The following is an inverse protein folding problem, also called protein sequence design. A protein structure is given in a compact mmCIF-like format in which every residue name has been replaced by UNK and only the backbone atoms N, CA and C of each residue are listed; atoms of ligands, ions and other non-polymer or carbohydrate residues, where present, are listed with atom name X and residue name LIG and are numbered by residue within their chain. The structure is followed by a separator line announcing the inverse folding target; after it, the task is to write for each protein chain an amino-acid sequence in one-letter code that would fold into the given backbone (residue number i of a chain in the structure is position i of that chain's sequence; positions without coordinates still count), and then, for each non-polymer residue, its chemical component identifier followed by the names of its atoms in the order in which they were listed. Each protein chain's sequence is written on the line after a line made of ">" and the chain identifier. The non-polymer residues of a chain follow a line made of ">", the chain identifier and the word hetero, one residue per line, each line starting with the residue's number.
data_IF_497086132349
#
_entry.id   IF_497086132349
#
_cell.length_a   1.000
_cell.length_b   1.000
_cell.length_c   1.000
_cell.angle_alpha   90.00
_cell.angle_beta   90.00
_cell.angle_gamma   90.00
#
_symmetry.space_group_name_H-M   'P 1'
#
loop_
_entity.id
_entity.type
_entity.pdbx_description
1 polymer ?
#
# COMPACT_ATOMS: atom_id res chain seq x y z
N UNK A 1 46.75 42.46 -42.05
CA UNK A 1 46.67 41.36 -41.84
C UNK A 1 46.06 41.44 -40.77
N UNK A 2 44.41 41.03 -40.99
CA UNK A 2 43.60 41.32 -39.57
C UNK A 2 43.68 39.46 -38.96
N UNK A 3 43.65 39.36 -37.69
CA UNK A 3 44.11 38.29 -36.72
C UNK A 3 42.52 38.44 -36.40
N UNK A 4 41.91 37.29 -37.03
CA UNK A 4 40.76 37.25 -36.44
C UNK A 4 40.49 36.46 -35.11
N UNK A 5 40.49 36.99 -33.82
CA UNK A 5 40.57 36.31 -32.36
C UNK A 5 39.35 35.86 -32.43
N UNK A 6 38.81 34.03 -32.18
CA UNK A 6 37.97 33.64 -32.36
C UNK A 6 37.93 33.44 -30.74
N UNK A 7 36.81 34.21 -30.79
CA UNK A 7 36.13 34.09 -29.48
C UNK A 7 35.31 33.07 -28.98
N UNK A 8 36.09 31.82 -28.30
CA UNK A 8 35.45 30.77 -27.50
C UNK A 8 33.46 31.30 -26.96
N UNK A 9 32.45 30.26 -27.86
CA UNK A 9 31.38 30.95 -27.46
C UNK A 9 30.95 30.39 -26.06
N UNK A 10 30.90 30.87 -25.34
CA UNK A 10 30.57 30.70 -23.48
C UNK A 10 29.65 29.28 -23.18
N UNK A 11 29.61 28.36 -24.65
CA UNK A 11 28.51 27.08 -24.03
C UNK A 11 29.09 26.41 -23.48
N UNK A 12 30.51 26.00 -23.54
CA UNK A 12 31.10 25.25 -23.48
C UNK A 12 30.93 24.53 -21.90
N UNK A 13 30.84 25.77 -21.10
CA UNK A 13 31.05 25.73 -19.81
C UNK A 13 29.91 25.33 -19.08
N UNK A 14 28.73 25.42 -19.61
CA UNK A 14 27.29 25.05 -19.72
C UNK A 14 27.23 23.24 -20.24
N UNK A 15 27.52 22.86 -21.01
CA UNK A 15 27.60 21.53 -21.06
C UNK A 15 28.81 21.09 -20.00
N UNK A 16 29.94 21.14 -19.41
CA UNK A 16 30.34 20.79 -18.22
C UNK A 16 30.25 21.12 -16.62
N UNK A 17 29.03 21.78 -16.56
CA UNK A 17 27.86 22.04 -15.44
C UNK A 17 27.18 20.98 -15.80
N UNK A 18 26.20 20.79 -16.70
CA UNK A 18 25.15 19.45 -16.96
C UNK A 18 26.06 18.60 -16.75
N UNK A 19 27.22 18.01 -17.00
CA UNK A 19 27.74 16.84 -17.00
C UNK A 19 27.82 16.89 -15.82
N UNK A 20 28.63 17.69 -14.82
CA UNK A 20 28.80 17.13 -13.64
C UNK A 20 27.14 17.74 -12.78
N UNK A 21 26.35 17.70 -12.72
CA UNK A 21 25.47 18.25 -12.30
C UNK A 21 24.72 16.63 -12.45
N UNK A 22 24.93 15.99 -13.72
CA UNK A 22 24.59 14.65 -14.43
C UNK A 22 25.24 13.32 -13.66
N UNK A 23 26.27 13.64 -13.61
CA UNK A 23 27.25 12.88 -12.87
C UNK A 23 27.09 12.66 -10.77
N UNK A 24 27.19 13.57 -10.32
CA UNK A 24 26.14 13.88 -9.28
C UNK A 24 24.94 13.28 -9.14
N UNK A 25 24.22 13.32 -9.88
CA UNK A 25 22.88 12.94 -9.57
C UNK A 25 22.77 11.43 -9.48
N UNK A 26 23.80 10.92 -10.91
CA UNK A 26 24.21 9.32 -10.82
C UNK A 26 25.28 8.85 -9.70
N UNK A 27 25.66 9.45 -8.70
CA UNK A 27 26.65 8.95 -7.73
C UNK A 27 25.20 9.25 -6.47
N UNK A 28 24.56 10.13 -6.46
CA UNK A 28 23.44 10.13 -5.29
C UNK A 28 22.52 9.03 -5.22
N UNK A 29 21.92 8.35 -6.48
CA UNK A 29 21.51 7.19 -7.00
C UNK A 29 22.20 5.98 -6.74
N UNK A 30 23.60 5.93 -7.01
CA UNK A 30 24.01 4.78 -6.86
C UNK A 30 24.27 4.51 -5.00
N UNK A 31 24.54 5.89 -4.63
CA UNK A 31 24.59 6.07 -3.17
C UNK A 31 23.34 5.67 -2.34
N UNK A 32 21.94 5.53 -3.18
CA UNK A 32 21.01 5.44 -2.16
C UNK A 32 20.80 3.80 -2.65
N UNK A 33 20.88 3.27 -3.73
CA UNK A 33 20.62 1.45 -3.93
C UNK A 33 21.64 1.28 -3.22
N UNK A 34 23.48 1.80 -3.20
CA UNK A 34 24.31 0.80 -2.47
C UNK A 34 24.18 1.12 -1.06
N UNK A 35 23.59 1.54 -0.35
CA UNK A 35 23.73 2.34 1.20
C UNK A 35 22.58 1.37 1.80
N UNK A 36 21.65 0.78 1.42
CA UNK A 36 20.52 -0.29 1.79
C UNK A 36 21.25 -1.32 2.12
N UNK A 37 20.99 -1.79 3.25
CA UNK A 37 21.77 -3.23 4.36
C UNK A 37 20.98 -4.66 3.56
N UNK A 38 21.26 -5.46 3.24
CA UNK A 38 21.25 -6.86 2.89
C UNK A 38 19.95 -7.01 4.10
N UNK A 39 19.06 -7.76 4.25
CA UNK A 39 18.26 -8.28 5.09
C UNK A 39 18.50 -10.22 4.82
N UNK A 40 18.11 -10.76 5.94
CA UNK A 40 17.93 -12.30 5.89
C UNK A 40 16.51 -12.47 6.56
N UNK A 41 15.85 -13.17 5.69
CA UNK A 41 14.78 -13.86 6.00
C UNK A 41 14.41 -15.12 6.49
N UNK A 42 13.64 -15.23 7.70
CA UNK A 42 13.20 -16.22 8.37
C UNK A 42 12.35 -17.10 7.34
N UNK A 43 12.26 -18.39 7.53
CA UNK A 43 11.41 -19.31 6.56
C UNK A 43 10.00 -18.75 7.14
N UNK A 44 8.78 -18.67 6.28
CA UNK A 44 7.77 -17.99 7.35
C UNK A 44 6.93 -19.64 6.88
N UNK A 45 5.88 -19.64 8.01
CA UNK A 45 5.13 -20.74 8.59
C UNK A 45 3.42 -19.97 8.39
N UNK A 46 2.37 -20.85 8.20
CA UNK A 46 1.62 -20.73 7.97
C UNK A 46 0.77 -20.52 9.34
N UNK A 47 -0.11 -19.84 9.63
CA UNK A 47 -1.24 -19.49 10.71
C UNK A 47 -0.94 -20.97 11.60
N UNK A 48 -0.93 -21.51 13.29
CA UNK A 48 -0.89 -22.62 13.87
C UNK A 48 -1.74 -22.07 15.02
N UNK A 49 -1.68 -23.28 15.50
CA UNK A 49 -2.47 -22.95 17.16
C UNK A 49 -3.81 -23.45 17.23
N UNK A 50 -4.58 -23.87 18.33
CA UNK A 50 -5.84 -23.98 18.83
C UNK A 50 -6.48 -22.51 18.93
N UNK A 51 -6.06 -21.90 19.29
CA UNK A 51 -7.14 -20.31 19.55
C UNK A 51 -7.31 -19.52 18.07
N UNK A 52 -8.42 -19.74 17.69
CA UNK A 52 -8.96 -19.00 16.79
C UNK A 52 -9.58 -17.47 16.79
N UNK A 53 -8.44 -16.56 16.60
CA UNK A 53 -8.70 -15.13 16.44
C UNK A 53 -9.60 -14.34 15.41
N UNK A 54 -10.86 -13.66 15.56
CA UNK A 54 -11.54 -13.41 14.67
C UNK A 54 -11.22 -11.38 14.92
N UNK A 55 -10.87 -10.68 13.83
CA UNK A 55 -11.15 -9.33 14.10
C UNK A 55 -12.17 -8.54 14.16
N UNK A 56 -13.75 -9.56 14.00
CA UNK A 56 -14.85 -8.70 14.36
C UNK A 56 -15.73 -9.29 15.65
N UNK A 57 -15.30 -9.67 16.66
CA UNK A 57 -15.26 -9.97 17.80
C UNK A 57 -16.11 -9.31 18.73
N UNK A 58 -15.83 -8.00 18.79
CA UNK A 58 -16.45 -6.43 19.28
C UNK A 58 -16.81 -5.75 18.14
N UNK A 59 -17.00 -6.67 17.04
CA UNK A 59 -18.20 -5.62 15.63
C UNK A 59 -19.60 -5.44 16.48
N UNK A 60 -19.78 -4.10 16.36
CA UNK A 60 -21.19 -3.77 16.22
C UNK A 60 -21.80 -2.92 15.27
N UNK A 61 -23.34 -4.08 14.40
CA UNK A 61 -23.79 -3.87 12.98
C UNK A 61 -23.92 -2.01 12.64
N UNK A 62 -24.20 -1.66 13.94
CA UNK A 62 -24.52 -0.13 13.58
C UNK A 62 -23.76 1.05 13.74
N UNK A 63 -22.38 0.81 13.77
CA UNK A 63 -20.92 1.68 14.22
C UNK A 63 -20.12 1.34 12.66
N UNK A 64 -20.56 0.86 11.55
CA UNK A 64 -19.46 1.33 10.42
C UNK A 64 -19.65 2.60 9.96
N UNK A 65 -18.16 2.76 9.45
CA UNK A 65 -18.05 4.18 9.02
C UNK A 65 -17.14 3.80 7.81
N UNK A 66 -18.01 4.77 6.75
CA UNK A 66 -17.24 4.81 5.48
C UNK A 66 -16.18 5.60 5.26
N UNK A 67 -14.80 4.95 5.08
CA UNK A 67 -13.32 5.28 5.12
C UNK A 67 -12.80 5.21 3.48
N UNK A 68 -11.85 6.23 3.58
CA UNK A 68 -10.62 6.81 2.28
C UNK A 68 -9.55 7.06 2.57
N UNK A 69 -8.29 6.23 2.39
CA UNK A 69 -7.07 6.82 2.92
C UNK A 69 -5.66 7.02 1.53
N UNK A 70 -6.73 6.98 0.11
CA UNK A 70 -5.83 7.00 -0.96
C UNK A 70 -6.46 7.74 -1.79
N UNK A 71 -5.88 9.55 -1.63
CA UNK A 71 -6.60 10.23 -2.70
C UNK A 71 -5.19 11.49 -2.52
N UNK A 72 -5.30 11.88 -3.86
CA UNK A 72 -4.48 13.38 -4.44
C UNK A 72 -5.28 14.49 -4.50
N UNK A 73 -4.51 15.22 -3.58
CA UNK A 73 -5.07 16.52 -4.01
C UNK A 73 -3.91 17.38 -5.09
N UNK A 74 -4.45 18.61 -5.58
CA UNK A 74 -3.64 19.36 -6.80
C UNK A 74 -1.91 19.71 -6.21
N UNK A 75 -1.08 18.78 -5.62
CA UNK A 75 0.19 19.24 -5.35
C UNK A 75 1.08 19.28 -6.71
N UNK A 76 2.56 19.83 -6.12
CA UNK A 76 3.11 20.30 -7.24
C UNK A 76 3.14 20.88 -8.39
N UNK A 77 1.89 22.18 -8.02
CA UNK A 77 1.25 22.40 -9.28
C UNK A 77 0.42 21.30 -9.99
N UNK A 78 0.25 20.09 -9.93
CA UNK A 78 -0.60 19.55 -10.64
C UNK A 78 0.10 18.53 -11.42
N UNK A 79 1.65 18.85 -11.69
CA UNK A 79 2.69 17.69 -12.31
C UNK A 79 2.50 16.44 -11.74
N UNK A 80 2.20 16.01 -10.36
CA UNK A 80 2.04 14.52 -10.47
C UNK A 80 0.14 14.46 -10.16
N UNK A 81 -0.64 15.14 -10.27
CA UNK A 81 -1.97 15.19 -10.06
C UNK A 81 -3.03 15.75 -10.47
N UNK A 82 -3.63 15.14 -10.04
CA UNK A 82 -5.19 16.02 -11.07
C UNK A 82 -5.05 17.50 -10.55
N UNK A 83 -5.24 18.11 -11.69
CA UNK A 83 -5.20 19.74 -11.87
C UNK A 83 -6.58 20.54 -11.05
N UNK A 84 -7.60 19.16 -11.53
CA UNK A 84 -8.82 19.70 -9.99
C UNK A 84 -9.27 19.44 -9.01
N UNK A 85 -8.03 18.46 -8.54
CA UNK A 85 -8.83 17.83 -7.50
C UNK A 85 -7.81 19.07 -6.21
N UNK A 86 -8.76 19.92 -5.89
CA UNK A 86 -8.66 20.75 -5.21
C UNK A 86 -8.74 20.17 -3.65
N UNK A 87 -8.45 20.57 -2.08
CA UNK A 87 -8.95 20.35 -0.82
C UNK A 87 -10.27 20.22 -0.61
N UNK A 88 -10.63 21.49 -1.12
CA UNK A 88 -12.20 21.81 -0.71
C UNK A 88 -13.02 20.97 -2.16
N UNK A 89 -12.66 20.60 -3.22
CA UNK A 89 -13.16 19.82 -4.03
C UNK A 89 -13.44 18.22 -3.64
N UNK A 90 -12.38 17.81 -2.79
CA UNK A 90 -12.24 16.42 -2.68
C UNK A 90 -13.34 16.33 -1.40
N UNK A 91 -13.16 17.10 -0.33
CA UNK A 91 -14.14 17.65 0.62
C UNK A 91 -15.60 17.41 0.18
N UNK A 92 -16.03 18.40 -1.24
CA UNK A 92 -17.19 18.30 -2.09
C UNK A 92 -18.00 16.91 -2.02
N UNK A 93 -17.30 16.43 -3.35
CA UNK A 93 -17.30 15.01 -3.90
C UNK A 93 -17.39 13.67 -2.50
N UNK A 94 -16.23 13.53 -2.11
CA UNK A 94 -16.57 12.75 -1.08
C UNK A 94 -17.74 12.69 0.24
N UNK A 95 -17.60 14.03 0.70
CA UNK A 95 -19.19 14.64 1.81
C UNK A 95 -20.55 14.23 1.02
N UNK A 96 -20.46 14.38 -0.45
CA UNK A 96 -21.68 13.85 -0.80
C UNK A 96 -22.03 12.61 -1.18
N UNK A 97 -20.88 11.85 -1.46
CA UNK A 97 -20.73 10.42 -1.77
C UNK A 97 -20.62 9.79 -0.02
N UNK A 98 -20.93 10.56 1.17
CA UNK A 98 -21.44 10.28 2.41
C UNK A 98 -20.46 9.13 3.11
N UNK A 99 -19.15 9.29 2.42
CA UNK A 99 -17.64 9.35 3.32
C UNK A 99 -17.49 10.12 4.74
N UNK A 100 -17.41 9.29 5.46
CA UNK A 100 -16.87 9.55 7.16
C UNK A 100 -16.13 10.33 7.38
N UNK A 101 -14.89 9.84 6.85
CA UNK A 101 -13.40 10.46 6.58
C UNK A 101 -13.04 9.64 5.11
N UNK A 102 -11.67 10.66 4.62
CA UNK A 102 -11.51 10.49 3.70
C UNK A 102 -9.99 11.41 3.89
N UNK A 103 -8.45 10.67 3.84
CA UNK A 103 -7.21 11.03 3.98
C UNK A 103 -6.54 11.54 2.37
N UNK A 104 -5.90 12.88 2.72
CA UNK A 104 -5.39 12.92 1.49
C UNK A 104 -3.67 12.77 1.54
N UNK A 105 -3.33 11.66 0.69
CA UNK A 105 -2.14 11.09 0.59
C UNK A 105 -1.36 11.68 -0.54
N UNK A 106 -1.40 12.68 -0.63
CA UNK A 106 -0.05 13.39 -1.39
C UNK A 106 1.25 13.02 -1.57
N UNK A 107 1.57 12.28 -2.51
CA UNK A 107 3.03 12.02 -2.66
C UNK A 107 3.66 12.61 -2.00
N UNK A 108 5.01 11.75 -1.58
CA UNK A 108 5.66 12.62 -0.23
C UNK A 108 5.31 13.49 0.39
N UNK A 109 4.38 13.41 0.75
CA UNK A 109 3.91 14.78 1.56
C UNK A 109 2.56 14.40 2.35
N UNK A 110 2.94 15.48 3.85
CA UNK A 110 1.71 14.78 4.31
C UNK A 110 0.69 16.58 4.31
N UNK A 111 -0.46 16.25 3.60
CA UNK A 111 -1.42 17.68 3.37
C UNK A 111 -1.84 17.75 5.15
N UNK A 112 -1.66 19.04 5.22
CA UNK A 112 -2.37 19.80 6.49
C UNK A 112 -4.00 20.11 6.38
N UNK A 113 -4.16 19.96 5.42
CA UNK A 113 -6.02 19.91 5.52
C UNK A 113 -6.29 19.16 6.07
N UNK A 114 -7.41 20.43 7.06
CA UNK A 114 -8.61 19.38 8.57
C UNK A 114 -7.27 19.45 9.73
N UNK A 115 -6.11 20.02 9.56
CA UNK A 115 -4.87 19.45 10.57
C UNK A 115 -5.43 19.93 12.07
N UNK A 116 -6.30 20.97 11.89
CA UNK A 116 -7.46 21.33 13.38
C UNK A 116 -8.89 20.22 13.65
N UNK A 117 -8.60 19.71 13.12
CA UNK A 117 -9.86 18.53 13.37
C UNK A 117 -9.20 17.30 14.37
N UNK A 118 -10.06 16.90 15.14
CA UNK A 118 -9.87 16.06 15.90
C UNK A 118 -10.10 14.61 15.06
N UNK A 119 -10.42 14.18 14.27
CA UNK A 119 -10.67 13.73 12.81
C UNK A 119 -9.68 13.00 12.31
N UNK A 120 -8.44 14.08 12.45
CA UNK A 120 -7.60 14.42 11.25
C UNK A 120 -6.36 13.21 11.42
N UNK A 121 -6.32 12.57 10.13
CA UNK A 121 -5.01 11.26 9.79
C UNK A 121 -4.17 11.86 9.24
N UNK A 122 -3.08 11.91 9.81
CA UNK A 122 -2.02 12.69 8.54
C UNK A 122 -1.10 11.53 7.63
N UNK A 123 -1.82 11.33 6.66
CA UNK A 123 -1.14 10.48 5.54
C UNK A 123 -0.63 11.01 4.03
N UNK A 124 0.29 10.31 3.56
CA UNK A 124 0.60 10.47 2.28
C UNK A 124 1.20 9.13 1.87
N UNK A 125 1.28 9.52 0.57
CA UNK A 125 2.03 7.97 -0.50
C UNK A 125 3.24 8.24 -0.16
N UNK A 126 4.21 7.36 -0.19
CA UNK A 126 5.41 7.21 -0.53
C UNK A 126 5.81 6.70 -1.59
N UNK A 127 7.06 7.41 -2.30
CA UNK A 127 7.50 6.22 -3.46
C UNK A 127 7.11 7.54 -5.12
N UNK A 128 8.56 7.55 -5.56
CA UNK A 128 8.59 8.09 -6.81
C UNK A 128 8.61 7.29 -8.44
N UNK A 129 8.42 5.84 -8.01
CA UNK A 129 8.57 4.67 -8.81
C UNK A 129 8.52 4.46 -10.33
N UNK A 130 9.40 5.20 -10.85
CA UNK A 130 9.56 5.62 -12.30
C UNK A 130 9.17 4.45 -13.00
N UNK A 131 9.71 3.53 -13.01
CA UNK A 131 9.65 2.21 -13.88
C UNK A 131 8.45 0.91 -13.28
N UNK A 132 8.44 1.21 -11.45
CA UNK A 132 7.43 0.22 -11.19
C UNK A 132 7.26 0.87 -9.96
N UNK A 133 5.49 1.23 -9.93
CA UNK A 133 5.52 1.90 -9.04
C UNK A 133 5.40 1.10 -7.15
N UNK A 134 6.07 0.85 -6.10
CA UNK A 134 6.36 0.33 -5.46
C UNK A 134 5.50 1.19 -4.43
N UNK A 135 4.82 1.63 -3.91
CA UNK A 135 4.45 2.61 -3.07
C UNK A 135 3.73 1.92 -1.68
N UNK A 136 3.65 2.98 -0.79
CA UNK A 136 2.79 2.54 0.13
C UNK A 136 2.37 4.05 1.10
N UNK A 137 1.08 4.03 1.51
CA UNK A 137 0.03 4.53 2.34
C UNK A 137 0.67 4.87 3.38
N UNK A 138 1.19 5.50 3.80
CA UNK A 138 1.90 5.87 5.50
C UNK A 138 0.57 6.47 6.22
N UNK A 139 -0.12 5.92 7.37
CA UNK A 139 -1.61 6.50 7.80
C UNK A 139 -0.68 6.44 9.26
N UNK A 140 -1.62 7.84 9.50
CA UNK A 140 -0.57 8.30 10.89
C UNK A 140 0.38 8.82 11.13
N UNK A 141 1.01 9.41 9.93
CA UNK A 141 2.33 9.77 9.56
C UNK A 141 2.76 11.13 10.17
N UNK A 142 4.15 11.17 11.23
CA UNK A 142 4.34 12.07 12.07
C UNK A 142 5.16 12.53 11.11
N UNK A 143 5.95 12.21 10.41
CA UNK A 143 7.03 12.90 9.28
C UNK A 143 7.32 12.44 7.80
N UNK A 144 7.37 12.81 6.84
CA UNK A 144 7.63 11.88 5.64
C UNK A 144 8.96 11.37 5.86
N UNK A 145 9.55 10.22 4.89
CA UNK A 145 10.15 9.89 4.74
C UNK A 145 10.86 10.18 3.36
N UNK A 146 11.86 10.74 2.85
CA UNK A 146 12.08 11.10 1.49
C UNK A 146 12.88 10.19 0.88
N UNK A 147 13.52 9.37 1.31
CA UNK A 147 14.74 8.35 0.43
C UNK A 147 13.73 7.32 -0.25
N UNK A 148 13.52 7.08 -1.35
CA UNK A 148 13.27 6.18 -2.70
C UNK A 148 14.29 5.43 -3.76
N UNK A 149 13.41 4.74 -3.97
CA UNK A 149 14.53 3.91 -5.15
C UNK A 149 13.57 4.03 -6.57
N UNK A 150 14.12 5.19 -7.07
CA UNK A 150 13.30 5.59 -8.31
C UNK A 150 12.70 4.40 -9.42
N UNK A 151 13.96 3.10 -9.25
CA UNK A 151 13.72 2.36 -10.76
C UNK A 151 13.28 1.18 -9.92
N UNK A 152 14.01 -0.25 -10.33
CA UNK A 152 13.72 -1.56 -9.39
C UNK A 152 14.25 -1.48 -8.07
N UNK A 153 13.55 -2.09 -7.27
CA UNK A 153 13.80 -2.66 -5.81
C UNK A 153 13.70 -4.26 -5.70
N UNK A 154 14.81 -4.36 -5.04
CA UNK A 154 15.05 -6.00 -4.41
C UNK A 154 13.81 -6.02 -3.42
N UNK A 155 13.88 -7.65 -2.98
CA UNK A 155 13.29 -7.20 -1.40
C UNK A 155 14.14 -6.44 -0.36
N UNK A 156 15.08 -6.70 0.02
CA UNK A 156 15.90 -5.84 1.04
C UNK A 156 15.53 -4.38 0.66
N UNK A 157 15.63 -3.92 -0.56
CA UNK A 157 14.89 -2.68 -0.25
C UNK A 157 13.99 -2.53 -0.01
N UNK A 158 12.96 -3.35 -0.55
CA UNK A 158 11.45 -3.04 0.36
C UNK A 158 10.93 -3.08 1.47
N UNK A 159 11.75 -4.16 2.07
CA UNK A 159 11.64 -4.36 3.78
C UNK A 159 12.48 -3.02 4.08
N UNK A 160 13.39 -2.53 3.68
CA UNK A 160 14.44 -1.30 4.54
C UNK A 160 13.29 -0.24 4.71
N UNK A 161 12.49 0.20 3.30
CA UNK A 161 11.28 1.08 3.30
C UNK A 161 10.24 0.87 4.02
N UNK A 162 9.79 -0.48 4.27
CA UNK A 162 8.60 -0.20 4.79
C UNK A 162 8.83 -0.36 6.91
N UNK A 163 10.19 -0.50 6.96
CA UNK A 163 11.26 -0.47 8.37
C UNK A 163 11.34 1.12 8.19
N UNK A 164 11.53 1.58 7.77
CA UNK A 164 11.96 3.30 7.99
C UNK A 164 10.31 3.90 7.66
N UNK A 165 9.33 3.53 7.25
CA UNK A 165 8.08 4.12 6.87
C UNK A 165 7.67 3.97 8.67
N UNK A 166 7.60 2.59 8.92
CA UNK A 166 6.44 2.24 10.08
C UNK A 166 7.45 3.02 11.50
N UNK A 167 8.66 3.34 11.06
CA UNK A 167 9.48 4.61 12.63
C UNK A 167 9.11 5.69 12.73
N UNK A 168 7.90 6.24 11.32
CA UNK A 168 7.60 7.54 11.27
C UNK A 168 5.97 7.18 10.89
N UNK A 169 5.34 6.24 10.98
CA UNK A 169 3.68 6.34 10.54
C UNK A 169 3.62 4.89 11.38
N UNK A 170 2.15 5.49 11.85
CA UNK A 170 1.46 4.65 12.52
C UNK A 170 0.69 2.92 12.13
N UNK A 171 0.97 3.18 11.16
CA UNK A 171 0.75 2.19 10.37
C UNK A 171 0.98 2.25 8.74
N UNK A 172 1.25 1.18 7.81
CA UNK A 172 1.99 0.71 6.63
C UNK A 172 0.95 0.50 5.68
N UNK A 173 0.77 0.60 4.46
CA UNK A 173 0.48 -0.34 4.10
C UNK A 173 0.48 -0.19 2.49
N UNK A 174 1.33 -1.33 1.80
CA UNK A 174 1.52 -1.39 0.70
C UNK A 174 0.62 -1.21 -0.42
N UNK A 175 0.80 -0.25 -1.16
CA UNK A 175 -0.27 0.34 -1.85
C UNK A 175 -0.64 -0.67 -3.54
N UNK A 176 -2.21 -0.64 -3.97
CA UNK A 176 -1.67 -1.05 -5.64
C UNK A 176 -0.83 -1.59 -6.19
N UNK A 177 -0.52 -3.04 -5.09
CA UNK A 177 0.44 -4.20 -4.85
C UNK A 177 1.06 -4.45 -6.25
N UNK A 178 -0.15 -4.73 -6.73
CA UNK A 178 -0.01 -6.03 -8.29
C UNK A 178 0.05 -4.75 -9.52
N UNK A 179 -0.24 -3.59 -9.36
CA UNK A 179 0.48 -2.31 -10.31
C UNK A 179 1.62 -2.57 -10.57
N UNK A 180 2.23 -2.23 -12.14
CA UNK A 180 3.28 -2.41 -12.86
C UNK A 180 4.02 -3.50 -12.34
N UNK A 181 4.03 -4.50 -11.49
CA UNK A 181 4.69 -5.14 -10.79
C UNK A 181 5.25 -4.58 -9.58
N UNK A 182 5.16 -3.60 -9.09
CA UNK A 182 5.62 -2.74 -7.89
C UNK A 182 6.28 -4.02 -7.07
N UNK A 183 5.23 -4.69 -6.46
CA UNK A 183 5.68 -5.78 -5.65
C UNK A 183 5.72 -7.19 -6.49
N UNK A 184 6.13 -8.29 -6.49
CA UNK A 184 5.94 -9.48 -6.93
C UNK A 184 4.92 -10.02 -5.55
N UNK A 185 4.31 -11.09 -6.26
CA UNK A 185 3.09 -11.93 -5.64
C UNK A 185 4.38 -12.81 -4.17
N UNK A 186 5.34 -12.89 -5.48
CA UNK A 186 6.40 -14.08 -3.97
C UNK A 186 7.04 -13.10 -2.86
N UNK A 187 7.19 -11.79 -3.17
CA UNK A 187 7.66 -10.79 -2.03
C UNK A 187 6.60 -11.03 -0.72
N UNK A 188 5.52 -11.00 -1.08
CA UNK A 188 4.71 -11.24 0.37
C UNK A 188 4.50 -12.36 0.98
N UNK A 189 5.44 -13.51 0.94
CA UNK A 189 5.91 -14.27 1.73
C UNK A 189 7.00 -13.83 2.72
N UNK A 190 7.57 -12.65 2.54
CA UNK A 190 8.79 -12.76 2.97
C UNK A 190 8.54 -11.02 4.06
N UNK A 191 8.24 -10.23 2.80
CA UNK A 191 7.63 -9.09 3.81
C UNK A 191 7.11 -8.71 5.13
N UNK A 192 7.62 -8.11 6.28
CA UNK A 192 6.75 -8.15 7.22
C UNK A 192 6.87 -6.38 7.81
N UNK A 193 6.39 -6.25 9.19
CA UNK A 193 6.44 -5.14 9.37
C UNK A 193 5.39 -4.06 8.89
N UNK A 194 4.55 -4.29 7.95
CA UNK A 194 3.12 -4.00 7.69
C UNK A 194 2.24 -4.66 7.81
N UNK A 195 0.60 -3.77 8.27
CA UNK A 195 -0.46 -3.98 8.87
C UNK A 195 -1.58 -4.06 8.09
N UNK A 196 -1.78 -3.67 6.84
CA UNK A 196 -2.83 -3.01 6.03
C UNK A 196 -1.76 -3.98 4.71
N UNK A 197 -3.09 -3.61 3.49
CA UNK A 197 -2.58 -4.12 2.23
C UNK A 197 -3.63 -3.49 1.79
N UNK A 198 -3.66 -2.75 0.46
CA UNK A 198 -4.37 -2.22 -0.36
C UNK A 198 -5.13 -3.30 -1.38
N UNK A 199 -5.86 -4.04 -0.94
CA UNK A 199 -6.43 -5.13 -1.97
C UNK A 199 -7.41 -4.67 -3.05
N UNK A 200 -7.88 -4.03 -2.74
CA UNK A 200 -8.38 -3.55 -3.99
C UNK A 200 -8.52 -2.04 -4.47
N UNK A 201 -7.66 -1.98 -5.07
CA UNK A 201 -7.91 -0.69 -6.17
C UNK A 201 -8.26 -0.34 -7.59
N UNK A 202 -8.18 0.67 -8.01
CA UNK A 202 -8.87 0.82 -9.93
C UNK A 202 -7.65 0.28 -10.50
N UNK A 203 -6.09 0.45 -10.48
CA UNK A 203 -5.43 0.26 -11.28
C UNK A 203 -4.82 -0.93 -10.75
N UNK A 204 -5.57 -1.84 -9.97
CA UNK A 204 -5.07 -3.56 -10.11
C UNK A 204 -5.23 -3.96 -8.74
N UNK A 205 -6.18 -5.11 -8.42
CA UNK A 205 -6.81 -5.74 -7.32
C UNK A 205 -5.30 -6.55 -6.88
N UNK A 206 -5.13 -6.42 -5.35
CA UNK A 206 -3.85 -7.01 -5.05
C UNK A 206 -3.91 -8.56 -4.22
N UNK A 207 -5.37 -9.73 -4.70
CA UNK A 207 -6.02 -10.33 -3.75
C UNK A 207 -5.13 -11.40 -3.87
N UNK A 208 -4.52 -12.12 -4.84
CA UNK A 208 -3.32 -13.03 -4.58
C UNK A 208 -2.21 -12.69 -3.88
N UNK A 209 -1.49 -10.92 -3.66
CA UNK A 209 -0.92 -10.74 -2.97
C UNK A 209 -1.01 -10.82 -1.34
N UNK A 210 -2.44 -10.94 -1.42
CA UNK A 210 -3.07 -10.99 0.23
C UNK A 210 -2.88 -12.23 0.38
N UNK A 211 -3.69 -13.18 -0.33
CA UNK A 211 -4.06 -14.11 0.35
C UNK A 211 -2.11 -15.12 0.23
N UNK A 212 -1.45 -14.76 -0.46
CA UNK A 212 0.22 -15.38 -0.17
C UNK A 212 0.60 -14.77 0.98
N UNK A 213 0.58 -13.27 1.30
CA UNK A 213 0.87 -12.95 2.60
C UNK A 213 0.05 -13.59 3.76
N UNK A 214 -1.41 -13.98 3.89
CA UNK A 214 -1.90 -14.46 4.61
C UNK A 214 -1.34 -16.28 4.79
N UNK A 215 -1.23 -16.87 3.92
CA UNK A 215 -0.76 -18.31 4.04
C UNK A 215 0.69 -18.20 4.25
N UNK A 216 1.57 -17.01 4.59
CA UNK A 216 2.73 -17.69 5.51
C UNK A 216 2.58 -16.90 6.51
N UNK A 217 1.59 -16.83 7.22
CA UNK A 217 1.21 -16.35 8.40
C UNK A 217 1.83 -14.91 9.24
N UNK A 218 1.77 -13.92 7.90
CA UNK A 218 1.89 -12.72 8.14
C UNK A 218 0.07 -12.07 8.36
N UNK A 219 -0.51 -11.76 9.52
CA UNK A 219 -1.31 -10.79 9.85
C UNK A 219 -1.61 -9.40 9.56
N UNK A 220 -2.12 -10.12 8.23
CA UNK A 220 -2.41 -8.23 6.89
C UNK A 220 -3.53 -8.27 7.03
N UNK A 221 -4.10 -7.17 7.45
CA UNK A 221 -5.88 -6.76 6.13
C UNK A 221 -5.95 -6.13 5.61
N UNK A 222 -7.22 -6.00 4.53
CA UNK A 222 -7.85 -5.91 3.44
C UNK A 222 -8.13 -4.17 3.56
N UNK A 223 -7.33 -3.20 2.71
CA UNK A 223 -8.18 -2.03 2.77
C UNK A 223 -8.46 -2.06 1.24
N UNK A 224 -9.30 -0.98 0.99
CA UNK A 224 -10.19 -0.66 -0.07
C UNK A 224 -9.99 1.21 -0.50
N UNK A 225 -9.25 1.65 -1.80
CA UNK A 225 -9.34 3.09 -1.93
C UNK A 225 -9.00 3.07 -3.24
N UNK A 226 -9.32 4.50 -3.66
CA UNK A 226 -9.81 4.83 -5.12
C UNK A 226 -8.63 5.82 -5.74
N UNK A 227 -7.28 5.48 -4.87
CA UNK A 227 -6.09 6.22 -5.50
C UNK A 227 -6.45 7.54 -6.91
N UNK A 228 -7.48 8.33 -5.95
CA UNK A 228 -8.03 9.25 -6.95
C UNK A 228 -6.65 10.63 -7.55
N UNK A 229 -7.25 10.76 -8.57
CA UNK A 229 -5.80 11.25 -9.12
C UNK A 229 -6.71 12.71 -9.95
N UNK A 230 -8.26 12.84 -10.56
CA UNK A 230 -9.10 13.90 -10.74
C UNK A 230 -10.87 13.36 -10.26
N UNK A 231 -10.58 14.33 -8.96
CA UNK A 231 -11.97 14.03 -8.48
C UNK A 231 -13.56 14.71 -9.13
N UNK A 232 -13.58 14.95 -10.34
CA UNK A 232 -14.00 15.67 -11.39
C UNK A 232 -14.49 14.60 -11.96
N UNK A 233 -13.64 13.33 -12.54
CA UNK A 233 -14.00 12.15 -12.94
C UNK A 233 -14.88 11.29 -11.91
N UNK A 234 -16.21 11.11 -12.06
CA UNK A 234 -16.90 9.44 -11.70
C UNK A 234 -16.07 8.38 -12.03
N UNK A 235 -15.43 8.27 -13.13
CA UNK A 235 -14.38 6.92 -13.07
C UNK A 235 -13.23 7.33 -12.01
N UNK A 236 -13.12 7.95 -11.16
CA UNK A 236 -12.28 7.98 -10.66
C UNK A 236 -12.02 8.06 -8.90
N UNK A 237 -13.82 7.87 -8.75
CA UNK A 237 -13.99 8.35 -7.33
C UNK A 237 -14.81 7.21 -6.91
N UNK A 238 -15.19 6.73 -5.61
CA UNK A 238 -16.51 5.84 -5.10
C UNK A 238 -16.16 4.77 -5.98
N UNK A 239 -14.71 3.73 -6.15
CA UNK A 239 -14.96 2.45 -6.83
C UNK A 239 -14.89 1.43 -5.73
N UNK A 240 -13.72 1.83 -4.88
CA UNK A 240 -13.52 1.24 -3.71
C UNK A 240 -13.46 1.66 -2.12
N UNK A 241 -13.58 1.40 -1.50
CA UNK A 241 -13.75 1.80 0.16
C UNK A 241 -13.27 0.50 0.55
N UNK A 242 -13.34 1.71 1.97
CA UNK A 242 -12.84 1.13 3.44
C UNK A 242 -14.03 1.23 4.53
N UNK A 243 -14.98 0.13 5.06
CA UNK A 243 -15.65 0.15 6.14
C UNK A 243 -14.76 -0.07 7.20
N UNK A 244 -15.11 0.95 8.43
CA UNK A 244 -14.03 0.63 9.82
C UNK A 244 -15.28 0.61 10.97
N UNK A 245 -15.34 -0.36 11.55
CA UNK A 245 -16.26 -0.21 12.73
C UNK A 245 -15.38 0.47 14.27
N UNK A 246 -16.30 1.50 14.18
CA UNK A 246 -15.93 2.28 15.12
C UNK A 246 -17.16 3.32 16.14
N UNK A 247 -16.85 3.38 17.54
CA UNK A 247 -17.98 4.15 17.97
C UNK A 247 -17.37 5.97 17.87
N UNK A 248 -16.35 5.67 17.58
CA UNK A 248 -16.14 7.56 17.67
C UNK A 248 -15.54 7.91 16.17
N UNK A 249 -14.67 8.81 15.92
CA UNK A 249 -13.76 8.92 14.46
C UNK A 249 -12.63 9.88 15.06
N UNK A 250 -12.31 9.72 16.28
CA UNK A 250 -10.68 10.25 16.76
C UNK A 250 -9.68 9.13 16.32
N UNK A 251 -8.85 9.96 15.29
CA UNK A 251 -7.44 9.31 14.76
C UNK A 251 -7.04 7.91 15.65
N UNK A 252 -7.16 7.73 16.90
CA UNK A 252 -6.52 6.75 17.50
C UNK A 252 -7.67 5.90 17.60
N UNK A 253 -8.94 6.00 17.93
CA UNK A 253 -10.00 4.88 17.63
C UNK A 253 -9.49 3.98 15.99
N UNK A 254 -9.40 5.19 14.97
CA UNK A 254 -9.35 4.60 13.99
C UNK A 254 -8.17 3.95 13.55
N UNK A 255 -7.06 4.03 14.46
CA UNK A 255 -6.01 3.11 14.04
C UNK A 255 -6.11 2.01 14.88
N UNK A 256 -6.34 1.68 16.15
CA UNK A 256 -6.81 0.71 16.68
C UNK A 256 -7.76 -0.27 16.13
N UNK A 257 -8.71 0.31 15.58
CA UNK A 257 -9.51 -0.70 14.70
C UNK A 257 -8.73 -1.41 13.23
N UNK A 258 -7.56 -0.14 12.71
CA UNK A 258 -7.25 -0.86 11.53
C UNK A 258 -6.20 -1.76 12.26
N UNK A 259 -5.49 -1.63 13.16
CA UNK A 259 -4.45 -2.83 13.63
C UNK A 259 -4.90 -4.01 13.97
N UNK A 260 -6.33 -4.25 14.56
CA UNK A 260 -7.46 -5.06 15.20
C UNK A 260 -7.61 -6.13 13.80
N UNK A 261 -8.00 -5.44 12.56
CA UNK A 261 -8.51 -5.45 11.60
C UNK A 261 -10.16 -5.46 11.67
N UNK A 262 -10.72 -4.35 12.46
CA UNK A 262 -12.09 -4.30 12.84
C UNK A 262 -12.21 -3.49 11.47
N UNK A 263 -11.84 -3.39 10.55
CA UNK A 263 -12.56 -3.25 9.06
C UNK A 263 -12.97 -4.51 7.68
N UNK A 264 -13.39 -3.50 6.87
CA UNK A 264 -13.40 -4.90 5.32
C UNK A 264 -13.43 -3.69 4.34
N UNK A 265 -12.46 -4.47 3.14
CA UNK A 265 -12.37 -3.93 1.82
C UNK A 265 -13.83 -3.70 1.33
N UNK A 266 -14.38 -2.86 0.36
CA UNK A 266 -15.06 -2.67 -0.69
C UNK A 266 -15.15 -2.83 -1.96
N UNK A 267 -15.19 -3.40 -2.75
CA UNK A 267 -15.15 -3.06 -4.21
C UNK A 267 -16.72 -2.66 -4.34
N UNK A 268 -16.72 -1.35 -4.70
CA UNK A 268 -18.10 -0.60 -4.94
C UNK A 268 -18.42 -0.76 -6.47
N UNK A 269 -17.82 -0.73 -7.30
CA UNK A 269 -18.28 -0.52 -8.60
C UNK A 269 -17.01 -1.33 -9.66
N UNK A 270 -17.90 -1.76 -11.22
CA UNK A 270 -17.10 -2.29 -11.74
C UNK A 270 -16.95 -1.19 -13.03
N UNK A 271 -16.27 0.35 -12.88
CA UNK A 271 -16.89 1.12 -13.83
C UNK A 271 -16.48 0.70 -15.12
N UNK A 272 -15.72 -0.09 -15.50
CA UNK A 272 -14.91 -0.28 -16.72
C UNK A 272 -16.16 -1.36 -17.60
N UNK A 273 -16.94 -2.12 -16.40
CA UNK A 273 -18.22 -3.03 -16.92
C UNK A 273 -19.61 -1.55 -17.17
N UNK A 274 -19.82 -1.11 -16.01
CA UNK A 274 -20.95 -0.71 -15.63
C UNK A 274 -20.89 0.89 -14.97
N UNK A 275 -20.52 1.89 -16.19
CA UNK A 275 -20.14 3.02 -15.95
C UNK A 275 -21.56 3.68 -15.30
N UNK A 276 -21.10 4.52 -13.99
CA UNK A 276 -21.98 5.51 -13.06
C UNK A 276 -21.84 6.70 -13.16
N UNK A 277 -22.13 7.38 -13.78
CA UNK A 277 -22.25 9.17 -13.43
C UNK A 277 -22.23 9.14 -11.88
N UNK A 278 -21.64 10.10 -11.55
CA UNK A 278 -21.40 10.44 -10.21
C UNK A 278 -22.84 10.98 -9.45
N UNK A 279 -23.67 11.47 -9.89
CA UNK A 279 -25.42 11.29 -9.17
C UNK A 279 -25.39 9.63 -8.51
N UNK A 280 -25.70 9.01 -9.74
CA UNK A 280 -25.80 7.68 -9.23
C UNK A 280 -24.61 6.65 -8.91
N UNK A 281 -23.50 6.77 -8.44
CA UNK A 281 -22.66 6.83 -7.71
C UNK A 281 -23.32 7.31 -6.04
N UNK A 282 -23.65 8.73 -5.85
CA UNK A 282 -24.21 9.27 -4.97
C UNK A 282 -25.02 8.77 -3.90
N UNK A 283 -26.38 8.16 -5.11
CA UNK A 283 -27.59 7.50 -4.59
C UNK A 283 -26.89 5.87 -4.18
N UNK A 284 -26.35 5.86 -5.02
CA UNK A 284 -26.17 4.05 -3.77
C UNK A 284 -24.99 4.39 -3.53
N UNK A 285 -24.19 4.91 -3.31
CA UNK A 285 -22.68 4.75 -1.72
C UNK A 285 -23.94 5.22 -0.33
N UNK A 286 -25.25 5.90 -0.55
CA UNK A 286 -25.94 6.66 0.47
C UNK A 286 -26.68 5.03 0.90
N UNK A 287 -27.28 3.89 0.12
CA UNK A 287 -27.81 2.83 -0.17
C UNK A 287 -26.40 1.36 0.23
N UNK A 288 -25.50 1.48 0.38
CA UNK A 288 -24.59 0.72 0.63
C UNK A 288 -25.04 -0.16 1.43
N UNK A 289 -24.84 -1.61 1.31
CA UNK A 289 -25.00 -2.74 1.86
C UNK A 289 -23.94 -2.68 3.53
N UNK A 290 -23.96 -3.06 4.55
CA UNK A 290 -23.13 -3.52 5.44
C UNK A 290 -22.76 -4.67 6.35
N UNK A 291 -21.94 -5.50 6.80
CA UNK A 291 -21.71 -6.68 7.20
C UNK A 291 -22.66 -6.19 8.88
N UNK A 292 -23.71 -7.27 8.77
CA UNK A 292 -24.04 -7.16 9.86
C UNK A 292 -23.86 -8.49 10.92
N UNK A 293 -23.55 -9.35 10.64
CA UNK A 293 -22.85 -10.58 10.97
C UNK A 293 -21.41 -10.90 10.61
N UNK A 294 -20.73 -11.01 11.80
CA UNK A 294 -19.23 -11.73 11.19
C UNK A 294 -19.06 -12.51 12.47
N UNK A 295 -19.47 -13.61 13.08
CA UNK A 295 -19.37 -13.88 14.45
C UNK A 295 -18.78 -15.61 14.22
N UNK A 296 -17.87 -15.73 15.13
CA UNK A 296 -17.18 -16.93 15.52
C UNK A 296 -17.72 -17.72 16.66
N UNK A 297 -19.07 -18.81 16.20
CA UNK A 297 -19.38 -19.59 17.56
C UNK A 297 -18.64 -20.71 17.62
N UNK A 298 -18.06 -20.92 18.57
CA UNK A 298 -17.27 -22.54 18.53
C UNK A 298 -15.99 -22.16 17.22
N UNK A 299 -15.84 -23.25 17.01
CA UNK A 299 -15.03 -23.74 15.23
C UNK A 299 -15.83 -22.95 13.70
N UNK A 300 -17.10 -22.18 14.13
CA UNK A 300 -18.18 -22.06 13.29
C UNK A 300 -17.78 -20.30 12.54
N UNK A 301 -17.60 -19.84 11.68
CA UNK A 301 -18.01 -18.48 11.42
C UNK A 301 -19.23 -18.19 10.75
N UNK A 302 -19.87 -17.87 10.95
CA UNK A 302 -21.22 -16.92 10.68
C UNK A 302 -20.78 -15.63 10.46
N UNK A 303 -21.48 -15.38 8.50
CA UNK A 303 -21.76 -14.15 8.18
C UNK A 303 -23.10 -13.58 7.64
N UNK A 304 -23.02 -12.40 7.55
CA UNK A 304 -24.39 -12.05 7.13
C UNK A 304 -24.33 -10.20 6.59
N UNK A 305 -25.03 -9.48 5.71
CA UNK A 305 -24.88 -8.51 5.62
C UNK A 305 -26.89 -8.01 5.74
N UNK A 306 -26.39 -6.49 5.85
CA UNK A 306 -27.79 -5.85 5.88
C UNK A 306 -28.64 -5.64 4.36
N UNK A 307 -28.43 -6.69 3.59
CA UNK A 307 -29.64 -7.52 2.36
C UNK A 307 -30.03 -8.54 2.54
N UNK A 308 -31.16 -8.62 2.08
CA UNK A 308 -32.10 -9.99 2.37
C UNK A 308 -31.29 -11.44 1.81
N UNK A 309 -30.60 -11.13 0.91
CA UNK A 309 -30.54 -12.43 0.47
C UNK A 309 -28.59 -11.95 -0.44
N UNK A 310 -27.47 -12.14 0.06
CA UNK A 310 -26.43 -11.85 -0.50
C UNK A 310 -26.12 -13.01 -2.06
N UNK A 311 -25.86 -12.74 -3.21
CA UNK A 311 -25.77 -12.96 -4.24
C UNK A 311 -24.67 -14.77 -3.77
N UNK A 312 -23.49 -14.29 -3.48
CA UNK A 312 -22.66 -15.48 -3.04
C UNK A 312 -21.89 -15.36 -2.44
N UNK A 313 -21.58 -15.85 -1.29
CA UNK A 313 -20.38 -15.89 -0.60
C UNK A 313 -19.33 -16.97 -0.71
N UNK A 314 -18.07 -16.57 -0.46
CA UNK A 314 -16.95 -17.49 -0.41
C UNK A 314 -16.25 -17.43 0.90
N UNK A 315 -15.71 -18.64 1.26
CA UNK A 315 -14.87 -19.44 2.59
C UNK A 315 -13.81 -19.73 1.79
N UNK A 316 -12.28 -18.92 1.85
CA UNK A 316 -11.41 -18.81 1.52
C UNK A 316 -10.34 -19.05 2.50
N UNK A 317 -9.18 -20.20 2.46
CA UNK A 317 -7.86 -20.55 3.15
C UNK A 317 -6.97 -20.39 2.76
N UNK A 318 -6.27 -21.81 3.41
CA UNK A 318 -5.00 -21.62 2.58
C UNK A 318 -4.37 -21.53 0.69
N UNK A 319 -3.47 -20.68 0.31
CA UNK A 319 -3.42 -20.63 -0.82
C UNK A 319 -4.38 -20.11 -1.75
N UNK A 320 -5.01 -19.12 -1.23
CA UNK A 320 -6.21 -18.30 -1.82
C UNK A 320 -7.37 -19.78 -2.13
N UNK A 321 -7.16 -21.12 -1.72
CA UNK A 321 -8.23 -21.88 -2.21
C UNK A 321 -9.56 -21.81 -1.53
N UNK A 322 -10.83 -21.73 -2.20
CA UNK A 322 -11.97 -21.91 -1.62
C UNK A 322 -12.24 -23.08 -0.84
N UNK A 323 -12.77 -22.64 0.17
CA UNK A 323 -13.03 -24.15 0.84
C UNK A 323 -14.83 -23.90 0.75
N UNK A 324 -15.45 -23.33 0.90
CA UNK A 324 -16.95 -23.53 0.62
C UNK A 324 -17.56 -22.01 -0.04
N UNK A 325 -18.12 -22.37 -1.11
CA UNK A 325 -19.27 -21.04 -1.46
C UNK A 325 -20.55 -21.67 -1.42
N UNK A 326 -21.30 -20.27 -0.96
CA UNK A 326 -22.97 -20.28 -0.81
C UNK A 326 -23.61 -19.54 -1.85
N UNK A 327 -24.88 -19.64 -2.10
CA UNK A 327 -25.29 -18.53 -3.16
C UNK A 327 -27.00 -18.36 -3.00
N UNK A 328 -27.35 -16.86 -3.10
CA UNK A 328 -28.75 -16.67 -2.39
C UNK A 328 -28.91 -16.96 -1.22
N UNK A 329 -28.16 -16.79 -0.28
CA UNK A 329 -28.08 -16.82 1.39
C UNK A 329 -28.37 -15.61 1.80
N UNK A 330 -29.33 -15.38 3.29
CA UNK A 330 -29.34 -14.34 4.21
C UNK A 330 -28.34 -14.70 5.06
N UNK A 331 -27.75 -15.57 5.30
CA UNK A 331 -26.39 -15.96 6.45
C UNK A 331 -25.92 -17.25 5.60
N UNK A 332 -24.79 -16.80 5.46
CA UNK A 332 -24.01 -18.13 5.24
C UNK A 332 -22.45 -18.39 6.71
N UNK A 333 -22.73 -19.57 6.74
CA UNK A 333 -21.19 -20.13 7.57
C UNK A 333 -20.52 -21.25 7.05
N UNK A 334 -19.23 -21.52 7.37
CA UNK A 334 -18.32 -22.76 7.38
C UNK A 334 -17.71 -22.65 8.99
N UNK A 335 -17.68 -24.33 8.80
CA UNK A 335 -16.90 -24.65 10.38
C UNK A 335 -15.34 -25.00 9.92
N UNK A 336 -14.52 -23.92 10.78
CA UNK A 336 -13.50 -24.19 9.75
C UNK A 336 -12.64 -25.31 10.83
N UNK A 337 -12.19 -26.28 9.80
CA UNK A 337 -10.72 -27.53 10.42
C UNK A 337 -9.82 -27.00 10.66
N UNK A 338 -9.53 -27.95 11.50
CA UNK A 338 -7.93 -27.73 12.14
C UNK A 338 -7.17 -27.64 11.13
N UNK A 339 -7.22 -28.22 9.70
CA UNK A 339 -6.03 -27.90 9.09
C UNK A 339 -6.08 -26.54 8.72
N UNK A 340 -7.31 -25.66 8.40
CA UNK A 340 -7.39 -24.49 8.21
C UNK A 340 -6.50 -23.41 8.85
N UNK A 341 -5.86 -22.78 8.32
CA UNK A 341 -4.54 -22.13 8.98
C UNK A 341 -5.09 -20.21 9.36
N UNK A 342 -5.84 -20.12 8.52
CA UNK A 342 -6.71 -18.89 8.04
C UNK A 342 -8.24 -18.97 7.24
N UNK A 343 -9.12 -18.61 7.80
CA UNK A 343 -10.34 -18.52 6.86
C UNK A 343 -10.85 -16.86 6.26
N UNK A 344 -10.60 -16.37 5.75
CA UNK A 344 -11.38 -15.28 5.25
C UNK A 344 -12.60 -15.44 4.12
N UNK A 345 -13.35 -14.44 4.09
CA UNK A 345 -14.75 -14.30 3.83
C UNK A 345 -14.89 -13.03 2.21
N UNK A 346 -14.80 -13.47 1.17
CA UNK A 346 -15.66 -12.93 0.28
C UNK A 346 -16.93 -12.85 -0.27
N UNK A 347 -17.57 -11.58 -0.39
CA UNK A 347 -19.22 -12.06 -0.29
C UNK A 347 -19.00 -11.05 -2.00
N UNK A 348 -19.97 -11.35 -2.23
CA UNK A 348 -20.82 -11.04 -3.85
C UNK A 348 -22.10 -10.14 -2.95
N UNK A 349 -22.33 -9.54 -3.23
CA UNK A 349 -23.79 -8.62 -2.09
C UNK A 349 -24.98 -8.92 -3.34
N UNK A 350 -25.00 -8.24 -4.76
CA UNK A 350 -26.02 -8.10 -5.60
C UNK A 350 -25.11 -8.47 -7.20
N UNK A 351 -24.39 -8.68 -7.19
CA UNK A 351 -23.39 -8.45 -8.63
C UNK A 351 -22.56 -7.64 -8.71
N UNK A 352 -22.85 -6.53 -8.29
CA UNK A 352 -21.69 -5.09 -8.47
C UNK A 352 -20.72 -5.32 -7.24
N UNK A 353 -21.23 -5.18 -6.00
CA UNK A 353 -20.39 -5.09 -4.52
C UNK A 353 -19.83 -6.32 -3.98
N UNK A 354 -18.50 -5.90 -4.05
CA UNK A 354 -18.02 -7.62 -3.41
C UNK A 354 -17.42 -6.68 -1.98
N UNK A 355 -17.35 -7.97 -0.68
CA UNK A 355 -17.30 -7.13 0.29
C UNK A 355 -15.65 -8.04 0.31
N UNK A 356 -14.55 -7.88 1.02
CA UNK A 356 -13.33 -8.53 1.67
C UNK A 356 -13.30 -8.61 2.86
N UNK A 357 -13.65 -9.60 3.23
CA UNK A 357 -13.52 -9.38 5.32
C UNK A 357 -12.14 -10.03 5.60
N UNK A 358 -11.62 -9.50 6.66
CA UNK A 358 -10.43 -9.84 6.72
C UNK A 358 -10.52 -11.16 7.52
N UNK A 359 -9.13 -12.19 7.80
CA UNK A 359 -9.07 -13.64 8.00
C UNK A 359 -9.30 -13.64 9.56
N UNK A 360 -10.33 -14.78 9.77
CA UNK A 360 -9.95 -15.24 11.13
C UNK A 360 -8.66 -16.49 10.67
N UNK A 361 -8.13 -15.99 11.90
CA UNK A 361 -6.27 -17.20 12.40
C UNK A 361 -6.60 -17.70 13.12
N UNK A 362 -5.51 -18.47 12.52
CA UNK A 362 -5.05 -19.47 14.09
C UNK A 362 -3.72 -19.00 15.15
N UNK A 363 -3.90 -18.87 16.09
CA UNK A 363 -2.83 -18.89 17.03
C UNK A 363 -2.68 -19.65 18.21
N UNK A 364 -1.05 -20.00 18.81
CA UNK A 364 -1.34 -20.80 19.88
C UNK A 364 -1.56 -20.31 21.30
N UNK A 365 -2.09 -19.10 21.27
CA UNK A 365 -2.77 -18.77 22.62
C UNK A 365 -3.92 -17.42 22.30
N UNK A 366 -4.41 -16.83 23.17
CA UNK A 366 -5.33 -15.51 23.04
C UNK A 366 -4.37 -14.45 22.59
N UNK A 367 -3.16 -14.48 22.74
CA UNK A 367 -2.71 -13.54 22.77
C UNK A 367 -1.59 -13.69 21.45
N UNK A 368 -1.89 -12.83 20.32
CA UNK A 368 -1.76 -13.02 19.12
C UNK A 368 -0.63 -11.66 18.99
N UNK A 369 0.54 -12.58 18.62
CA UNK A 369 1.48 -12.02 18.24
C UNK A 369 2.28 -11.99 16.75
N UNK A 370 2.85 -11.00 16.21
CA UNK A 370 3.19 -10.65 14.94
C UNK A 370 4.74 -11.40 14.64
N UNK A 371 4.73 -11.90 13.23
CA UNK A 371 6.48 -12.80 13.49
C UNK A 371 7.04 -11.53 12.92
N UNK A 372 7.98 -11.14 13.23
CA UNK A 372 8.80 -10.18 12.16
C UNK A 372 10.03 -11.54 11.81
N UNK A 373 10.04 -11.20 10.73
CA UNK A 373 10.76 -12.27 9.40
C UNK A 373 12.00 -11.62 9.10
N UNK A 374 12.45 -10.71 9.07
CA UNK A 374 13.54 -9.44 8.86
C UNK A 374 14.46 -9.41 9.83
N UNK A 375 15.57 -9.48 9.45
CA UNK A 375 17.03 -8.81 10.25
C UNK A 375 18.32 -8.43 9.48
N UNK A 376 18.81 -7.38 9.68
CA UNK A 376 19.69 -6.73 8.84
C UNK A 376 20.70 -8.29 9.14
N UNK A 377 21.51 -8.44 7.74
CA UNK A 377 22.66 -9.53 7.64
C UNK A 377 23.63 -8.26 7.34
N UNK A 378 24.31 -8.20 8.88
CA UNK A 378 25.90 -6.97 8.73
C UNK A 378 26.73 -7.53 8.11
N UNK A 379 27.39 -9.05 7.68
CA UNK A 379 28.26 -9.79 7.46
C UNK A 379 28.16 -9.67 5.96
N UNK A 380 27.09 -9.78 5.38
CA UNK A 380 26.81 -9.97 4.27
C UNK A 380 26.78 -8.40 3.46
N UNK A 381 26.13 -7.21 4.10
CA UNK A 381 25.68 -6.04 4.23
C UNK A 381 27.13 -5.16 4.06
N UNK A 382 28.18 -5.19 4.89
CA UNK A 382 29.67 -5.15 5.30
C UNK A 382 30.14 -5.64 3.91
N UNK A 383 30.29 -7.23 3.73
CA UNK A 383 30.65 -7.20 2.70
C UNK A 383 30.73 -6.73 1.00
N UNK A 384 29.25 -6.71 0.96
CA UNK A 384 29.01 -5.71 -0.51
C UNK A 384 29.64 -4.50 -0.21
N UNK A 385 29.74 -3.93 0.47
CA UNK A 385 30.03 -2.37 0.85
C UNK A 385 31.34 -2.28 0.43
N UNK A 386 32.01 -3.23 0.92
CA UNK A 386 33.77 -3.74 0.93
C UNK A 386 34.15 -3.88 -1.22
N UNK A 387 32.91 -4.75 -1.27
CA UNK A 387 33.23 -5.16 -2.28
C UNK A 387 32.83 -3.79 -3.97
N UNK A 388 32.25 -2.94 -3.16
CA UNK A 388 31.85 -1.68 -4.05
C UNK A 388 32.54 -0.27 -3.99
N UNK A 389 33.27 -0.60 -2.76
CA UNK A 389 34.20 0.25 -2.31
C UNK A 389 35.24 0.23 -3.08
N UNK A 390 36.02 -1.28 -3.23
CA UNK A 390 37.27 -2.10 -4.00
C UNK A 390 36.91 -1.90 -5.73
N UNK A 391 35.83 -1.92 -6.36
CA UNK A 391 34.97 -1.82 -7.30
C UNK A 391 35.36 -0.30 -7.67
N UNK A 392 34.69 0.64 -6.95
CA UNK A 392 34.97 2.58 -7.18
C UNK A 392 36.46 2.57 -7.22
N UNK A 393 37.23 2.12 -6.46
CA UNK A 393 38.79 2.47 -7.02
C UNK A 393 39.27 2.08 -7.73
N UNK A 394 39.06 1.12 -7.86
CA UNK A 394 39.60 0.18 -9.63
C UNK A 394 38.95 0.77 -10.61
N UNK A 395 37.66 0.96 -10.83
CA UNK A 395 37.35 2.00 -11.96
C UNK A 395 37.66 3.57 -11.74
N UNK A 396 38.16 4.28 -10.79
CA UNK A 396 38.48 5.35 -10.21
C UNK A 396 40.46 5.39 -11.16
N UNK A 397 40.70 4.28 -10.35
CA UNK A 397 42.42 3.97 -10.82
C UNK A 397 42.30 4.05 -12.26
N UNK A 398 41.26 3.04 -13.52
CA UNK A 398 41.19 3.05 -14.49
C UNK A 398 41.46 3.79 -15.61
N UNK A 399 40.27 4.43 -15.00
CA UNK A 399 40.20 6.51 -15.59
C UNK A 399 40.96 6.98 -15.52
N UNK A 400 42.10 7.56 -14.21
CA UNK A 400 43.34 8.29 -14.05
C UNK A 400 44.34 7.42 -14.82
N UNK A 401 44.42 6.34 -15.17
CA UNK A 401 45.14 5.52 -15.59
C UNK A 401 45.20 5.81 -17.74
N UNK A 402 43.94 5.97 -18.13
CA UNK A 402 43.45 6.38 -19.57
C UNK A 402 43.36 7.43 -19.63
N UNK A 403 43.30 8.58 -18.80
CA UNK A 403 43.54 10.30 -18.54
C UNK A 403 45.23 10.51 -19.04
N UNK A 404 46.01 9.52 -18.13
CA UNK A 404 47.25 9.93 -18.11
C UNK A 404 48.31 9.25 -19.85
N UNK A 405 47.88 8.10 -19.82
CA UNK A 405 48.07 7.92 -21.55
C UNK A 405 47.27 8.38 -22.44
N UNK A 406 46.42 9.27 -22.47
CA UNK A 406 45.99 10.37 -23.42
C UNK A 406 47.29 11.68 -23.40
N UNK A 407 47.42 11.81 -22.34
CA UNK A 407 48.69 13.19 -21.90
C UNK A 407 49.70 12.79 -22.47
N UNK A 408 50.05 11.78 -22.08
CA UNK A 408 51.78 11.52 -22.75
C UNK A 408 51.77 11.13 -24.13
N UNK A 409 50.94 10.96 -24.98
CA UNK A 409 50.94 10.83 -25.99
C UNK A 409 50.42 12.00 -27.11
N UNK A 410 49.71 13.04 -26.57
CA UNK A 410 49.80 14.52 -26.76
C UNK A 410 51.07 15.33 -26.89
N UNK A 411 52.18 15.36 -26.24
CA UNK A 411 53.35 15.93 -26.06
C UNK A 411 54.73 15.09 -26.69
#
# INVERSE_FOLDING_TARGET
>A
MSTKQHTKKPWWWIGRVFLCLGIALLLLVLYIYLSVPTYSFKEPRPFEGEYLYTPYQDMNPNLWKKYHFHCHSRKYFGLTNGRKSTETAIDSVYQALGYDHYGISDYMHINPHGADREDYIPAYEHGYGLIRKTHQICIGAESVYRIDFPFMQNLSMKQHTINKLGERSRLVMPAHASFTKGYKVSDMKFLSNYRLIEVVNPYGNAIEHWDVALSNGHRVYALGDDDTHDITRASEVCHNLTMVNIPDMKAETVYDALEKGLCYAVEFDNYYHFPMTLAEKVEQAHQLPHLTLAQLEGDTLFVSTSIEKMQEVKFIGQDGKVLKTEENVDTAWYVIQPEDSYVRVQINVNGLQHFYLNPVTRHPTSIVVDRRLDSVNYAQTVLYWVVYAVAFIAFVWYLFKKWREKKGNAN
#
